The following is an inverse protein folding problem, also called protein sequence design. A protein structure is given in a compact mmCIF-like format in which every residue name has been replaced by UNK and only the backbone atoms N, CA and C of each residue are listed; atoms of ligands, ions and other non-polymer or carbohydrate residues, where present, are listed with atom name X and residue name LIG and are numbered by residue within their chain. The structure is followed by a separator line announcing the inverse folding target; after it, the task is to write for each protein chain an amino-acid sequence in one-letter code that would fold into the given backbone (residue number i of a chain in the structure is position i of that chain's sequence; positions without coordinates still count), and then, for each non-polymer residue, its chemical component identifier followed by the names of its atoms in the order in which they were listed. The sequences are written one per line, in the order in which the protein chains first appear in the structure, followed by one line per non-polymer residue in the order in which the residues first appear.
data_IF_688945887317
#
_entry.id   IF_688945887317
#
_cell.length_a   1.000
_cell.length_b   1.000
_cell.length_c   1.000
_cell.angle_alpha   90.00
_cell.angle_beta   90.00
_cell.angle_gamma   90.00
#
_symmetry.space_group_name_H-M   'P 1'
#
loop_
_entity.id
_entity.type
_entity.pdbx_description
1 polymer ?
#
# COMPACT_ATOMS: atom_id res chain seq x y z
N UNK A 1 -37.54 18.16 8.55
CA UNK A 1 -36.50 16.62 8.29
C UNK A 1 -35.21 17.51 9.01
N UNK A 2 -34.76 16.44 10.19
CA UNK A 2 -33.16 16.99 10.51
C UNK A 2 -31.92 16.66 9.28
N UNK A 3 -31.85 17.51 8.86
CA UNK A 3 -30.36 17.32 7.87
C UNK A 3 -29.45 16.37 8.45
N UNK A 4 -28.46 16.34 7.57
CA UNK A 4 -27.15 15.39 7.98
C UNK A 4 -26.01 16.39 8.91
N UNK A 5 -26.19 15.77 10.17
CA UNK A 5 -25.40 16.63 11.22
C UNK A 5 -23.67 15.47 11.73
N UNK A 6 -22.81 15.90 11.17
CA UNK A 6 -22.14 15.03 11.77
C UNK A 6 -21.66 15.08 13.23
N UNK A 7 -21.75 14.43 13.43
CA UNK A 7 -21.71 13.57 15.08
C UNK A 7 -20.35 13.12 15.28
N UNK A 8 -19.76 13.45 16.79
CA UNK A 8 -18.26 13.21 16.85
C UNK A 8 -18.47 11.42 17.44
N UNK A 9 -18.39 11.08 16.43
CA UNK A 9 -18.19 9.46 16.61
C UNK A 9 -17.01 9.02 16.98
N UNK A 10 -16.54 8.51 17.73
CA UNK A 10 -15.16 8.11 18.19
C UNK A 10 -14.69 7.04 17.06
N UNK A 11 -14.17 7.50 15.88
CA UNK A 11 -13.05 6.45 15.09
C UNK A 11 -12.25 6.16 14.94
N UNK A 12 -11.71 6.95 15.98
CA UNK A 12 -9.80 6.40 15.96
C UNK A 12 -9.44 5.62 16.91
N UNK A 13 -9.90 5.27 18.60
CA UNK A 13 -9.78 4.56 18.95
C UNK A 13 -10.51 2.92 18.72
N UNK A 14 -11.38 2.52 18.09
CA UNK A 14 -11.85 1.02 17.59
C UNK A 14 -11.12 0.80 16.45
N UNK A 15 -11.31 2.12 15.41
CA UNK A 15 -9.88 1.48 14.44
C UNK A 15 -8.23 1.68 14.22
N UNK A 16 -7.56 2.16 15.39
CA UNK A 16 -6.42 1.96 15.15
C UNK A 16 -5.47 1.12 14.87
N UNK A 17 -6.22 -0.58 15.87
CA UNK A 17 -5.60 -1.61 15.25
C UNK A 17 -5.65 -1.87 13.90
N UNK A 18 -6.28 -1.86 12.81
CA UNK A 18 -7.06 -1.80 11.47
C UNK A 18 -5.76 -1.34 10.74
N UNK A 19 -5.72 0.29 11.03
CA UNK A 19 -4.61 1.44 10.28
C UNK A 19 -3.08 0.70 10.86
N UNK A 20 -2.88 0.13 11.86
CA UNK A 20 -1.85 -0.27 11.96
C UNK A 20 -1.28 -1.66 10.90
N UNK A 21 -2.90 -2.43 11.30
CA UNK A 21 -2.13 -3.60 10.74
C UNK A 21 -2.09 -3.18 9.13
N UNK A 22 -2.91 -2.80 8.56
CA UNK A 22 -2.61 -1.94 7.42
C UNK A 22 -1.55 -1.36 6.77
N UNK A 23 -0.95 -0.38 7.52
CA UNK A 23 0.37 -0.10 7.47
C UNK A 23 1.58 -1.25 7.37
N UNK A 24 1.42 -2.08 8.27
CA UNK A 24 2.03 -2.81 8.48
C UNK A 24 2.22 -4.19 6.72
N UNK A 25 0.74 -4.44 6.46
CA UNK A 25 0.80 -5.01 5.31
C UNK A 25 1.31 -4.38 3.96
N UNK A 26 0.60 -2.88 4.01
CA UNK A 26 1.28 -2.59 2.87
C UNK A 26 2.75 -2.33 2.81
N UNK A 27 3.38 -1.99 3.84
CA UNK A 27 4.98 -2.11 3.91
C UNK A 27 5.49 -3.74 3.48
N UNK A 28 4.83 -4.54 3.83
CA UNK A 28 5.22 -6.08 3.74
C UNK A 28 4.90 -6.54 2.12
N UNK A 29 3.68 -6.09 1.66
CA UNK A 29 3.69 -6.00 0.28
C UNK A 29 4.13 -5.63 -0.76
N UNK A 30 5.03 -4.45 -0.52
CA UNK A 30 5.27 -3.27 -1.25
C UNK A 30 7.23 -4.07 -1.26
N UNK A 31 7.52 -4.37 -0.50
CA UNK A 31 8.80 -5.58 -0.06
C UNK A 31 8.99 -6.73 -0.44
N UNK A 32 7.68 -7.28 -0.49
CA UNK A 32 7.31 -8.43 -1.58
C UNK A 32 7.04 -7.99 -3.04
N UNK A 33 6.56 -7.10 -3.41
CA UNK A 33 6.68 -6.65 -4.99
C UNK A 33 7.95 -6.31 -4.98
N UNK A 34 9.20 -5.41 -4.63
CA UNK A 34 9.89 -5.71 -4.98
C UNK A 34 11.41 -6.43 -5.43
N UNK A 35 11.26 -7.33 -4.71
CA UNK A 35 11.86 -8.58 -4.25
C UNK A 35 11.19 -9.80 -5.88
N UNK A 36 9.82 -9.72 -6.23
CA UNK A 36 9.37 -10.36 -7.30
C UNK A 36 9.71 -9.90 -8.40
N UNK A 37 9.33 -8.62 -8.58
CA UNK A 37 9.78 -7.68 -9.60
C UNK A 37 11.59 -7.69 -10.40
N UNK A 38 12.37 -7.91 -9.34
CA UNK A 38 13.82 -7.99 -9.34
C UNK A 38 14.45 -9.13 -10.17
N UNK A 39 13.36 -10.53 -9.98
CA UNK A 39 13.82 -11.31 -10.66
C UNK A 39 14.36 -11.08 -12.40
N UNK A 40 15.29 -12.05 -12.53
CA UNK A 40 16.01 -11.91 -14.10
C UNK A 40 15.03 -12.23 -15.06
N UNK A 41 13.69 -13.20 -14.52
CA UNK A 41 12.63 -13.57 -15.41
C UNK A 41 11.61 -11.96 -15.72
N UNK A 42 11.40 -11.44 -14.50
CA UNK A 42 10.27 -10.05 -14.33
C UNK A 42 11.02 -8.68 -15.05
N UNK A 43 12.49 -9.00 -14.94
CA UNK A 43 13.09 -8.20 -16.05
C UNK A 43 12.44 -7.67 -17.26
N UNK A 44 12.53 -9.01 -18.12
CA UNK A 44 12.60 -9.37 -19.02
C UNK A 44 10.61 -8.53 -19.90
N UNK A 45 10.07 -9.04 -18.94
CA UNK A 45 8.40 -8.35 -19.49
C UNK A 45 8.82 -6.45 -19.17
N UNK A 46 8.50 -6.40 -20.19
CA UNK A 46 8.23 -5.04 -21.10
C UNK A 46 7.41 -4.07 -20.33
N UNK A 47 6.37 -5.03 -19.61
CA UNK A 47 5.10 -3.91 -18.59
C UNK A 47 5.45 -3.93 -17.37
N UNK A 48 6.93 -4.38 -16.87
CA UNK A 48 7.44 -3.89 -15.70
C UNK A 48 7.06 -3.12 -15.42
N UNK A 49 6.95 -1.83 -14.43
CA UNK A 49 7.86 -0.59 -14.47
C UNK A 49 8.54 -0.30 -13.44
N UNK A 50 9.20 -1.29 -12.58
CA UNK A 50 10.29 -1.61 -11.38
C UNK A 50 11.74 -1.44 -12.59
N UNK A 51 11.87 -2.06 -13.61
CA UNK A 51 13.30 -1.74 -14.52
C UNK A 51 13.03 -0.54 -14.83
N UNK A 52 12.41 1.04 -15.20
CA UNK A 52 12.43 1.75 -14.99
C UNK A 52 12.65 2.36 -13.86
N UNK A 53 12.18 2.64 -12.69
CA UNK A 53 12.41 3.24 -11.04
C UNK A 53 13.75 2.92 -11.14
N UNK A 54 14.09 1.67 -11.02
CA UNK A 54 15.72 1.06 -10.32
C UNK A 54 16.79 2.13 -11.03
N UNK A 55 16.40 2.56 -12.49
CA UNK A 55 17.42 3.22 -13.22
C UNK A 55 17.84 4.44 -13.13
N UNK A 56 16.39 4.91 -12.44
CA UNK A 56 16.38 6.73 -12.49
C UNK A 56 16.51 7.04 -10.95
N UNK A 57 17.36 5.79 -9.90
CA UNK A 57 17.96 6.14 -8.58
C UNK A 57 19.00 5.58 -8.31
#
# INVERSE_FOLDING_TARGET
MFGFRAYPTPIWRPLAPFFAASAIVFYGVNRLQEAGVSTDEARKDPRNPYALKKASH
#
